data_IF_211377683094
#
_entry.id   IF_211377683094
#
_cell.length_a   1.000
_cell.length_b   1.000
_cell.length_c   1.000
_cell.angle_alpha   90.00
_cell.angle_beta   90.00
_cell.angle_gamma   90.00
#
_symmetry.space_group_name_H-M   'P 1'
#
loop_
_entity.id
_entity.type
_entity.pdbx_description
1 polymer ?
#
# COMPACT_ATOMS: atom_id res chain seq x y z
N UNK A 1 28.23 -7.49 47.42
CA UNK A 1 28.37 -5.95 46.56
C UNK A 1 28.81 -6.03 45.20
N UNK A 2 29.87 -7.13 44.45
CA UNK A 2 30.46 -7.21 42.96
C UNK A 2 29.35 -8.09 42.04
N UNK A 3 28.30 -9.19 42.45
CA UNK A 3 27.34 -9.32 41.85
C UNK A 3 26.55 -8.39 41.41
N UNK A 4 25.87 -7.90 42.48
CA UNK A 4 24.76 -6.88 42.26
C UNK A 4 25.48 -5.48 40.99
N UNK A 5 26.43 -5.26 41.26
CA UNK A 5 27.34 -4.23 40.53
C UNK A 5 27.46 -4.84 38.79
N UNK A 6 27.52 -6.21 38.92
CA UNK A 6 27.81 -7.01 37.60
C UNK A 6 26.51 -6.45 36.56
N UNK A 7 25.18 -7.37 37.51
CA UNK A 7 24.01 -7.54 37.49
C UNK A 7 23.19 -6.07 36.89
N UNK A 8 23.67 -4.63 37.36
CA UNK A 8 23.22 -3.49 36.66
C UNK A 8 23.63 -2.99 35.49
N UNK A 9 25.27 -3.87 35.76
CA UNK A 9 25.84 -2.99 34.12
C UNK A 9 25.15 -3.86 33.14
N UNK A 10 25.32 -5.65 33.39
CA UNK A 10 24.46 -5.93 31.77
C UNK A 10 23.14 -5.85 32.15
N UNK A 11 22.52 -5.18 32.95
CA UNK A 11 20.59 -4.85 32.64
C UNK A 11 20.89 -3.69 31.87
N UNK A 12 22.25 -2.33 32.64
CA UNK A 12 22.24 -1.22 31.49
C UNK A 12 22.76 -1.63 30.12
N UNK A 13 23.48 -2.42 29.91
CA UNK A 13 24.24 -2.72 28.24
C UNK A 13 23.08 -2.69 27.88
N UNK A 14 22.01 -3.92 28.25
CA UNK A 14 20.89 -4.59 27.40
C UNK A 14 19.82 -3.53 26.82
N UNK A 15 19.66 -2.63 27.86
CA UNK A 15 18.90 -1.62 27.70
C UNK A 15 19.09 -0.63 26.87
N UNK A 16 20.50 -0.11 26.87
CA UNK A 16 21.17 0.18 25.81
C UNK A 16 21.10 -0.14 24.20
N UNK A 17 21.38 -1.57 24.23
CA UNK A 17 21.04 -2.34 22.91
C UNK A 17 19.99 -2.06 22.80
N UNK A 18 19.10 -2.64 22.98
CA UNK A 18 17.34 -2.53 23.29
C UNK A 18 17.22 -0.81 22.75
N UNK A 19 17.75 0.31 23.36
CA UNK A 19 17.68 1.96 22.77
C UNK A 19 17.95 1.87 21.53
N UNK A 20 19.16 1.33 21.75
CA UNK A 20 19.66 1.51 20.14
C UNK A 20 19.13 1.01 18.70
N UNK A 21 18.66 -0.29 19.20
CA UNK A 21 17.83 -1.32 18.20
C UNK A 21 16.54 -0.44 17.60
N UNK A 22 16.03 -0.26 19.14
CA UNK A 22 14.53 0.68 18.22
C UNK A 22 15.08 1.79 17.74
N UNK A 23 15.53 2.54 18.16
CA UNK A 23 16.50 3.78 17.44
C UNK A 23 16.72 3.42 15.79
N UNK A 24 17.17 2.79 15.57
CA UNK A 24 18.26 2.43 14.24
C UNK A 24 16.82 1.82 13.48
N UNK A 25 15.87 0.81 13.79
CA UNK A 25 14.58 0.58 13.03
C UNK A 25 13.65 1.74 12.74
N UNK A 26 13.40 2.94 13.62
CA UNK A 26 12.62 4.12 13.75
C UNK A 26 13.37 4.81 12.35
N UNK A 27 15.09 5.03 12.16
CA UNK A 27 14.88 5.88 11.58
C UNK A 27 15.03 4.89 10.02
N UNK A 28 15.56 3.82 10.03
CA UNK A 28 14.88 2.62 9.01
C UNK A 28 13.95 3.16 8.32
N UNK A 29 13.04 2.85 9.51
CA UNK A 29 11.57 2.80 8.57
C UNK A 29 11.33 4.27 8.24
N UNK A 30 11.72 5.63 8.39
CA UNK A 30 11.23 6.87 8.21
C UNK A 30 12.14 7.05 7.29
N UNK A 31 13.19 6.51 6.77
CA UNK A 31 14.29 6.65 5.74
C UNK A 31 13.51 5.92 4.64
N UNK A 32 12.96 4.79 4.64
CA UNK A 32 12.09 4.47 3.30
C UNK A 32 10.73 4.89 3.33
N UNK A 33 10.07 5.64 4.71
CA UNK A 33 8.98 6.60 3.90
C UNK A 33 9.38 7.46 2.99
N UNK A 34 10.62 8.45 3.48
CA UNK A 34 10.88 9.61 2.70
C UNK A 34 11.61 9.08 1.45
N UNK A 35 11.78 8.09 1.03
CA UNK A 35 12.30 7.41 -0.08
C UNK A 35 11.09 7.44 -1.32
N UNK A 36 9.66 6.96 -0.67
CA UNK A 36 8.48 6.71 -1.56
C UNK A 36 8.02 8.19 -1.45
N UNK A 37 8.64 9.18 -1.00
CA UNK A 37 7.60 10.57 -0.92
C UNK A 37 7.26 10.78 -2.32
N UNK A 38 8.51 10.99 -3.09
CA UNK A 38 8.49 11.14 -4.74
C UNK A 38 7.46 10.11 -5.61
N UNK A 39 6.79 8.98 -5.29
CA UNK A 39 6.01 8.20 -5.60
C UNK A 39 4.78 8.75 -5.39
N UNK A 40 4.56 9.27 -4.34
CA UNK A 40 3.45 9.66 -3.35
C UNK A 40 2.72 10.91 -4.20
N UNK A 41 3.89 12.05 -4.28
CA UNK A 41 3.40 13.50 -4.10
C UNK A 41 2.36 13.18 -5.74
N UNK A 42 1.43 14.41 -5.13
CA UNK A 42 0.23 14.75 -5.77
C UNK A 42 0.64 15.13 -7.28
N UNK A 43 0.09 14.85 -8.57
CA UNK A 43 0.48 15.17 -10.09
C UNK A 43 -0.12 16.41 -9.74
N UNK A 44 0.74 17.76 -10.64
CA UNK A 44 -0.15 19.05 -10.94
C UNK A 44 -1.31 18.73 -12.04
N UNK A 45 -1.68 17.86 -12.61
CA UNK A 45 -2.68 17.39 -13.49
C UNK A 45 -3.74 16.45 -12.74
N UNK A 46 -3.61 16.47 -11.40
CA UNK A 46 -4.54 15.63 -10.97
C UNK A 46 -5.97 16.01 -11.02
N UNK A 47 -6.29 17.22 -11.12
CA UNK A 47 -7.88 17.79 -11.64
C UNK A 47 -8.40 17.47 -12.85
N UNK A 48 -7.08 17.03 -13.88
CA UNK A 48 -7.86 17.17 -15.27
C UNK A 48 -7.76 15.68 -15.88
N UNK A 49 -6.88 14.74 -15.01
CA UNK A 49 -7.28 13.19 -15.12
C UNK A 49 -8.58 12.61 -14.61
N UNK A 50 -9.15 11.57 -15.56
CA UNK A 50 -10.06 10.69 -15.38
C UNK A 50 -10.24 10.00 -14.05
N UNK A 51 -11.41 9.63 -13.38
CA UNK A 51 -11.59 8.93 -12.09
C UNK A 51 -10.78 7.17 -13.07
N UNK A 52 -9.79 7.17 -11.95
CA UNK A 52 -8.70 5.69 -12.10
C UNK A 52 -7.59 5.73 -13.16
N UNK A 53 -7.46 7.02 -13.96
CA UNK A 53 -6.26 7.48 -13.71
C UNK A 53 -4.99 7.08 -13.35
N UNK A 54 -3.90 6.26 -14.13
CA UNK A 54 -2.46 5.84 -13.26
C UNK A 54 -1.91 7.11 -13.65
N UNK A 55 -1.09 7.63 -12.56
CA UNK A 55 -0.27 8.21 -12.63
C UNK A 55 1.53 7.66 -12.72
N UNK A 56 1.60 6.91 -11.36
CA UNK A 56 2.82 6.38 -11.39
C UNK A 56 2.28 4.57 -10.87
N UNK A 57 3.01 3.85 -11.49
CA UNK A 57 3.09 2.18 -11.65
C UNK A 57 5.06 1.63 -11.43
N UNK A 58 5.13 1.15 -10.67
CA UNK A 58 6.47 0.61 -10.32
C UNK A 58 6.17 -0.69 -9.55
N UNK A 59 7.03 -2.11 -10.19
CA UNK A 59 6.86 -3.56 -9.46
C UNK A 59 6.90 -3.14 -7.87
N UNK A 60 6.51 -4.08 -7.24
CA UNK A 60 7.12 -3.86 -5.84
C UNK A 60 7.56 -5.72 -5.71
N UNK A 61 8.93 -5.64 -5.71
CA UNK A 61 9.93 -6.95 -5.62
C UNK A 61 9.62 -7.29 -4.32
N UNK A 62 9.24 -6.98 -3.03
CA UNK A 62 8.90 -7.63 -1.53
C UNK A 62 7.92 -8.08 -1.60
N UNK A 63 6.96 -8.05 -2.72
CA UNK A 63 5.77 -8.68 -2.10
C UNK A 63 5.68 -9.75 -3.36
N UNK A 64 6.28 -11.36 -3.28
CA UNK A 64 5.98 -12.04 -4.06
C UNK A 64 5.12 -13.14 -3.53
N UNK A 65 4.49 -13.15 -4.86
CA UNK A 65 3.03 -14.38 -4.65
C UNK A 65 2.87 -15.03 -6.16
N UNK A 66 3.48 -16.59 -5.69
CA UNK A 66 3.34 -17.44 -6.91
C UNK A 66 2.53 -17.29 -8.06
N UNK A 67 3.02 -17.04 -9.42
CA UNK A 67 1.72 -17.07 -10.06
C UNK A 67 1.65 -15.88 -10.44
N UNK A 68 1.90 -14.27 -9.94
CA UNK A 68 1.74 -13.40 -10.20
C UNK A 68 3.03 -12.27 -10.20
N UNK A 69 2.67 -11.20 -10.70
CA UNK A 69 3.07 -9.66 -10.95
C UNK A 69 2.58 -8.61 -9.99
N UNK A 70 3.19 -8.33 -8.90
CA UNK A 70 2.82 -7.38 -8.40
C UNK A 70 3.40 -5.70 -8.51
N UNK A 71 2.49 -5.09 -8.69
CA UNK A 71 3.03 -3.34 -8.37
C UNK A 71 2.22 -2.50 -7.56
N UNK A 72 3.30 -1.46 -7.33
CA UNK A 72 2.37 -0.14 -6.77
C UNK A 72 1.89 0.63 -7.43
N UNK A 73 0.65 1.54 -7.24
CA UNK A 73 0.00 2.26 -8.32
C UNK A 73 -0.43 3.90 -7.16
N UNK A 74 -0.31 4.59 -7.97
CA UNK A 74 -1.01 6.01 -7.52
C UNK A 74 -1.46 6.02 -8.72
N UNK A 75 -2.75 6.62 -8.12
CA UNK A 75 -4.10 6.43 -9.19
C UNK A 75 -5.17 7.99 -8.75
N UNK A 76 -5.87 8.54 -9.90
CA UNK A 76 -6.94 9.43 -9.53
C UNK A 76 -8.36 8.87 -9.12
N UNK A 77 -8.46 9.55 -7.91
CA UNK A 77 -9.68 8.86 -6.83
C UNK A 77 -10.60 10.80 -6.77
N UNK A 78 -11.70 10.65 -6.04
CA UNK A 78 -12.43 11.65 -5.68
C UNK A 78 -12.51 11.69 -3.89
N UNK A 79 -12.66 12.67 -3.38
CA UNK A 79 -13.43 12.92 -2.29
C UNK A 79 -14.67 12.68 -2.35
N UNK A 80 -15.35 12.93 -1.46
CA UNK A 80 -16.75 13.25 -0.94
C UNK A 80 -16.97 14.34 -1.73
N UNK A 81 -16.49 15.83 -1.68
CA UNK A 81 -16.83 16.80 -1.80
C UNK A 81 -17.10 16.68 -3.93
N UNK A 82 -16.64 15.44 -4.12
CA UNK A 82 -16.19 15.35 -5.93
C UNK A 82 -14.34 16.17 -5.92
N UNK A 83 -14.01 16.74 -5.18
CA UNK A 83 -12.79 16.97 -5.25
C UNK A 83 -12.02 16.19 -5.82
N UNK A 84 -10.89 16.50 -6.55
CA UNK A 84 -9.92 15.59 -7.47
C UNK A 84 -8.56 15.01 -6.00
N UNK A 85 -8.21 13.62 -6.16
CA UNK A 85 -7.13 13.00 -5.57
C UNK A 85 -6.38 12.49 -5.65
N UNK A 86 -5.50 11.85 -5.08
CA UNK A 86 -5.19 10.64 -5.35
C UNK A 86 -4.88 9.86 -4.09
N UNK A 87 -5.03 8.08 -5.08
CA UNK A 87 -4.74 6.84 -3.50
C UNK A 87 -3.37 6.83 -4.07
N UNK A 88 -3.03 5.82 -3.14
CA UNK A 88 -2.27 4.60 -3.37
C UNK A 88 -2.71 3.47 -3.62
N UNK A 89 -2.33 2.34 -4.15
CA UNK A 89 -2.62 0.77 -4.02
C UNK A 89 -1.85 0.10 -4.58
N UNK A 90 -2.06 -1.53 -3.91
CA UNK A 90 -1.29 -2.76 -4.40
C UNK A 90 -1.88 -3.36 -5.44
N UNK A 91 -1.78 -3.52 -7.05
CA UNK A 91 -2.47 -4.55 -8.08
C UNK A 91 -1.22 -5.89 -8.15
N UNK A 92 -2.28 -6.65 -8.08
CA UNK A 92 -1.62 -8.54 -8.46
C UNK A 92 -2.26 -8.83 -9.14
N UNK A 93 -1.63 -8.77 -10.76
CA UNK A 93 -1.53 -9.71 -11.76
C UNK A 93 -0.91 -11.01 -11.64
N UNK A 94 -2.54 -12.47 -12.27
CA UNK A 94 -1.77 -13.28 -12.39
C UNK A 94 -0.85 -13.49 -13.82
N UNK A 95 0.58 -14.22 -13.81
CA UNK A 95 1.31 -14.29 -15.20
C UNK A 95 0.41 -15.28 -15.97
N UNK A 96 -0.60 -16.48 -15.96
CA UNK A 96 -1.00 -17.06 -16.61
C UNK A 96 -2.17 -16.36 -18.00
N UNK A 97 -2.20 -16.46 -18.85
CA UNK A 97 -2.72 -16.14 -20.12
C UNK A 97 -4.50 -15.67 -19.38
N UNK A 98 -4.91 -14.33 -19.61
CA UNK A 98 -6.36 -14.03 -19.51
C UNK A 98 -7.63 -14.68 -19.99
N UNK A 99 -8.06 -14.94 -19.35
CA UNK A 99 -9.54 -15.39 -20.39
C UNK A 99 -9.83 -14.43 -21.55
N UNK A 100 -10.45 -14.81 -22.73
CA UNK A 100 -11.07 -14.02 -23.54
C UNK A 100 -12.00 -12.80 -22.99
N UNK A 101 -13.31 -13.11 -22.02
CA UNK A 101 -13.74 -12.72 -21.59
C UNK A 101 -13.54 -11.57 -20.37
N UNK A 102 -12.13 -11.66 -20.26
CA UNK A 102 -11.35 -10.97 -19.16
C UNK A 102 -11.20 -11.72 -17.81
N UNK A 103 -10.52 -10.99 -16.92
CA UNK A 103 -10.19 -11.41 -15.46
C UNK A 103 -11.41 -11.06 -14.57
N UNK A 104 -11.71 -12.26 -13.43
CA UNK A 104 -12.59 -11.48 -12.64
C UNK A 104 -12.01 -10.95 -11.62
N UNK A 105 -12.23 -9.84 -11.36
CA UNK A 105 -11.46 -8.72 -10.23
C UNK A 105 -12.20 -8.87 -8.60
N UNK A 106 -10.98 -8.80 -8.21
CA UNK A 106 -11.24 -8.44 -6.65
C UNK A 106 -10.28 -7.76 -6.00
N UNK A 107 -11.66 -6.87 -5.42
CA UNK A 107 -10.84 -5.75 -4.84
C UNK A 107 -11.20 -5.85 -3.32
N UNK A 108 -10.08 -5.25 -3.01
CA UNK A 108 -9.76 -5.50 -1.20
C UNK A 108 -9.51 -4.40 -0.66
N UNK A 109 -10.84 -4.03 0.26
CA UNK A 109 -10.74 -2.58 1.48
C UNK A 109 -10.12 -3.25 2.14
N UNK A 110 -8.86 -2.93 2.98
CA UNK A 110 -8.44 -3.05 4.11
C UNK A 110 -9.28 -2.51 5.47
N UNK A 111 -9.01 -3.19 6.77
CA UNK A 111 -9.28 -2.25 7.62
C UNK A 111 -8.66 -1.43 8.18
N UNK A 112 -9.16 -0.66 9.07
CA UNK A 112 -7.94 0.15 10.15
C UNK A 112 -6.79 -0.27 10.31
N UNK A 113 -5.72 0.17 9.81
CA UNK A 113 -4.30 0.06 9.90
C UNK A 113 -3.50 1.51 10.16
N UNK A 114 -4.25 2.64 10.99
CA UNK A 114 -3.78 2.96 11.36
C UNK A 114 -3.79 4.68 10.77
N UNK A 115 -3.51 6.20 10.70
CA UNK A 115 -3.52 6.98 10.19
C UNK A 115 -2.06 7.60 9.88
N UNK A 116 -1.07 7.24 10.58
CA UNK A 116 0.15 7.97 9.98
C UNK A 116 0.24 7.60 8.52
N UNK A 117 1.18 8.51 7.78
CA UNK A 117 2.03 8.07 6.23
C UNK A 117 2.59 6.64 5.93
N UNK A 118 2.95 5.98 6.96
CA UNK A 118 3.57 4.51 7.24
C UNK A 118 2.29 3.70 7.08
N UNK A 119 1.72 3.63 7.29
CA UNK A 119 0.42 3.13 7.44
C UNK A 119 -0.70 2.73 6.73
N UNK A 120 -0.50 3.32 5.37
CA UNK A 120 -0.83 2.98 3.86
C UNK A 120 -0.26 1.40 3.74
N UNK A 121 -1.19 0.49 3.01
CA UNK A 121 -0.84 -0.76 2.70
C UNK A 121 0.58 -0.84 2.17
N UNK A 122 0.21 -0.24 0.70
CA UNK A 122 1.10 -0.01 -0.43
C UNK A 122 2.67 0.52 -0.20
N UNK A 123 2.94 1.16 0.82
CA UNK A 123 4.29 1.97 1.70
C UNK A 123 4.90 1.34 2.86
N UNK A 124 4.15 0.06 2.92
CA UNK A 124 5.27 -0.50 3.62
C UNK A 124 5.97 -1.69 3.02
N UNK A 125 7.10 -1.83 3.74
CA UNK A 125 8.29 -3.21 3.15
C UNK A 125 7.30 -4.23 2.75
N UNK A 126 6.32 -4.79 3.58
CA UNK A 126 5.86 -5.98 3.80
C UNK A 126 4.20 -5.44 3.61
N UNK A 127 3.30 -5.52 2.22
CA UNK A 127 2.68 -5.03 2.03
C UNK A 127 1.94 -6.53 2.11
N UNK A 128 0.50 -6.36 2.42
CA UNK A 128 -0.57 -7.57 2.52
C UNK A 128 -0.69 -9.21 3.04
N UNK A 129 0.91 -8.77 4.02
CA UNK A 129 1.24 -10.25 4.77
C UNK A 129 0.11 -11.06 5.93
N UNK A 130 -0.60 -9.92 6.02
CA UNK A 130 -1.79 -10.65 6.82
C UNK A 130 -3.22 -11.37 5.82
N UNK A 131 -2.82 -11.19 4.67
CA UNK A 131 -4.19 -11.49 3.84
C UNK A 131 -4.31 -13.29 3.13
N UNK A 132 -4.38 -13.98 3.89
CA UNK A 132 -4.04 -15.46 3.58
C UNK A 132 -4.88 -15.59 2.40
N UNK A 133 -5.81 -15.08 1.64
CA UNK A 133 -6.49 -15.72 0.33
C UNK A 133 -5.85 -14.96 -0.94
N UNK A 134 -5.21 -14.33 -0.38
CA UNK A 134 -4.36 -13.96 -2.15
C UNK A 134 -3.72 -14.85 -3.33
N UNK A 135 -3.11 -15.57 -2.64
CA UNK A 135 -2.64 -16.74 -3.36
C UNK A 135 -4.14 -17.28 -4.17
N UNK A 136 -4.72 -17.56 -3.45
CA UNK A 136 -6.10 -18.80 -4.02
C UNK A 136 -6.64 -17.67 -4.72
N UNK A 137 -6.93 -16.44 -4.90
CA UNK A 137 -7.66 -15.79 -5.71
C UNK A 137 -6.70 -15.65 -6.92
N UNK A 138 -5.45 -15.64 -6.74
CA UNK A 138 -4.40 -15.97 -7.93
C UNK A 138 -4.23 -16.86 -8.91
N UNK A 139 -4.15 -18.12 -7.87
CA UNK A 139 -4.58 -19.44 -8.40
C UNK A 139 -5.95 -19.63 -9.11
N UNK A 140 -6.82 -19.05 -8.85
CA UNK A 140 -8.27 -19.50 -9.80
C UNK A 140 -8.28 -18.17 -10.60
N UNK A 141 -7.29 -16.93 -10.67
CA UNK A 141 -7.26 -16.55 -11.66
C UNK A 141 -7.70 -14.64 -11.79
N UNK A 142 -8.11 -14.35 -10.87
CA UNK A 142 -8.60 -13.13 -10.17
C UNK A 142 -7.17 -12.11 -10.25
N UNK A 143 -7.86 -10.99 -11.09
CA UNK A 143 -7.24 -9.79 -10.52
C UNK A 143 -7.25 -9.11 -9.49
N UNK A 144 -6.09 -8.90 -8.70
CA UNK A 144 -6.42 -8.20 -7.14
C UNK A 144 -6.04 -6.93 -7.38
N UNK A 145 -6.90 -6.35 -6.56
CA UNK A 145 -6.32 -4.69 -6.53
C UNK A 145 -7.06 -4.35 -4.46
N UNK A 146 -6.20 -3.54 -4.05
CA UNK A 146 -5.98 -3.23 -2.66
C UNK A 146 -5.80 -1.60 -2.71
N UNK A 147 -6.69 -0.33 -2.77
CA UNK A 147 -6.12 0.53 -2.56
C UNK A 147 -5.66 0.98 -0.59
N UNK A 148 -5.06 1.95 -0.54
CA UNK A 148 -4.75 2.12 0.33
C UNK A 148 -5.96 3.77 1.26
N UNK A 149 -6.64 4.08 0.30
CA UNK A 149 -7.35 5.33 0.37
C UNK A 149 -6.90 6.60 0.59
N UNK A 150 -7.28 7.65 -0.25
CA UNK A 150 -6.98 9.11 0.16
C UNK A 150 -6.84 9.39 1.31
N UNK A 151 -5.56 10.46 1.35
CA UNK A 151 -5.07 10.79 2.12
C UNK A 151 -4.18 9.76 3.35
N UNK A 152 -4.39 8.58 2.93
CA UNK A 152 -3.60 7.75 3.34
C UNK A 152 -1.94 7.17 3.09
N UNK A 153 -1.31 7.77 3.20
CA UNK A 153 0.52 7.90 2.63
C UNK A 153 0.69 9.01 1.32
N UNK A 154 -0.49 9.44 1.32
CA UNK A 154 -0.76 10.80 0.16
C UNK A 154 -1.15 11.93 0.87
N UNK A 155 -1.18 12.82 -0.35
CA UNK A 155 -1.36 14.19 0.70
C UNK A 155 -2.59 14.24 0.35
N UNK A 156 -3.22 15.43 1.92
CA UNK A 156 -4.64 16.23 2.02
C UNK A 156 -5.07 15.43 3.15
N UNK A 157 -6.10 15.16 3.18
CA UNK A 157 -7.44 14.78 4.72
C UNK A 157 -7.26 13.67 4.27
N UNK A 158 -7.29 12.61 4.88
CA UNK A 158 -7.69 10.73 5.46
C UNK A 158 -9.17 11.52 5.68
N UNK A 159 -10.11 10.80 4.49
CA UNK A 159 -11.86 10.80 5.20
C UNK A 159 -12.28 9.28 5.63
N UNK A 160 -11.34 8.67 6.77
CA UNK A 160 -11.46 7.88 7.82
C UNK A 160 -12.62 7.64 7.94
N UNK A 161 -13.46 6.45 8.25
CA UNK A 161 -14.92 5.91 8.28
C UNK A 161 -15.66 6.45 7.66
N UNK A 162 -15.21 7.40 6.20
CA UNK A 162 -16.64 7.90 5.58
C UNK A 162 -16.73 6.81 4.23
N UNK A 163 -18.00 6.08 4.52
CA UNK A 163 -18.42 5.27 3.04
C UNK A 163 -17.82 5.24 1.73
N UNK A 164 -18.66 6.56 1.30
CA UNK A 164 -18.54 7.30 0.50
C UNK A 164 -17.27 7.35 -0.47
N UNK A 165 -16.07 7.87 0.36
CA UNK A 165 -15.22 8.51 0.25
C UNK A 165 -14.32 6.49 -0.21
N UNK A 166 -14.23 5.57 1.01
CA UNK A 166 -13.37 4.75 0.91
C UNK A 166 -13.92 4.01 -0.78
N UNK A 167 -15.51 3.91 -1.31
CA UNK A 167 -16.51 3.51 -2.05
C UNK A 167 -15.95 4.06 -3.54
N UNK A 168 -15.35 5.46 -3.30
CA UNK A 168 -14.86 6.13 -4.59
C UNK A 168 -13.71 5.66 -4.86
N UNK A 169 -12.54 6.04 -3.74
CA UNK A 169 -11.45 4.96 -3.98
C UNK A 169 -11.12 3.07 -4.21
N UNK A 170 -12.43 2.45 -3.60
CA UNK A 170 -12.28 1.11 -4.21
C UNK A 170 -12.84 0.99 -6.32
N UNK A 171 -14.13 1.88 -6.10
CA UNK A 171 -13.94 2.15 -7.68
C UNK A 171 -13.13 2.49 -8.50
N UNK A 172 -12.83 3.80 -8.17
CA UNK A 172 -11.53 4.04 -8.92
C UNK A 172 -9.76 3.34 -9.01
N UNK A 173 -9.62 2.71 -8.17
CA UNK A 173 -8.79 1.63 -7.71
C UNK A 173 -9.50 0.40 -9.18
N UNK A 174 -10.43 -0.09 -8.72
CA UNK A 174 -10.86 -1.34 -10.38
C UNK A 174 -10.86 -0.39 -11.76
N UNK A 175 -11.42 0.89 -11.75
CA UNK A 175 -11.09 1.59 -12.98
C UNK A 175 -9.61 1.54 -13.31
N UNK A 176 -8.18 1.59 -12.36
CA UNK A 176 -6.96 2.04 -12.59
C UNK A 176 -6.55 0.63 -13.52
N UNK A 177 -6.69 -0.84 -13.33
CA UNK A 177 -6.23 -1.69 -13.81
C UNK A 177 -6.28 -2.20 -14.73
N UNK A 178 -7.02 -1.10 -16.01
CA UNK A 178 -7.01 -0.63 -17.09
C UNK A 178 -6.10 -0.22 -17.41
N UNK A 179 -5.19 0.30 -16.63
CA UNK A 179 -3.52 0.93 -17.05
C UNK A 179 -2.96 0.21 -16.54
N UNK A 180 -3.18 -1.14 -16.30
CA UNK A 180 -2.11 -1.91 -15.39
C UNK A 180 -1.81 -2.92 -16.48
N UNK A 181 -0.16 -3.32 -17.21
CA UNK A 181 -0.05 -4.38 -17.89
C UNK A 181 -0.65 -5.64 -17.46
N UNK A 182 -1.71 -6.80 -18.61
CA UNK A 182 -1.41 -8.12 -18.15
C UNK A 182 -2.75 -7.57 -17.46
N UNK A 183 -3.19 -6.98 -16.63
CA UNK A 183 -4.45 -6.78 -15.76
C UNK A 183 -5.81 -7.65 -16.50
N UNK A 184 -6.41 -7.19 -17.63
CA UNK A 184 -7.07 -7.33 -18.53
C UNK A 184 -8.47 -7.97 -17.66
N UNK A 185 -8.68 -6.49 -16.74
CA UNK A 185 -10.35 -6.61 -15.66
C UNK A 185 -11.44 -7.14 -16.89
#
# INVERSE_FOLDING_TARGET
VTAKKAILVLLGVVAAAILLSTLSHRVAAERQQDALDAFYATPPDVAAAAPGAVFRREPLPNLQIAGARTYRLLYRTERTDGSAAVSGAIAIVPTAAAPAAGRPVLAWAHGTVGLGRGCAPSRREHPLQSVPWIADAVANGFVVIAPDYAGLGTAGPSEYLIGRAEANDLTNAVRALDNVPDAAP
#
